data_IF_476134208341
#
_entry.id   IF_476134208341
#
_cell.length_a   1.000
_cell.length_b   1.000
_cell.length_c   1.000
_cell.angle_alpha   90.00
_cell.angle_beta   90.00
_cell.angle_gamma   90.00
#
_symmetry.space_group_name_H-M   'P 1'
#
loop_
_entity.id
_entity.type
_entity.pdbx_description
1 polymer ?
#
# COMPACT_ATOMS: atom_id res chain seq x y z
N UNK A 1 60.33 46.19 31.07
CA UNK A 1 59.49 45.74 29.81
C UNK A 1 59.01 44.63 29.56
N UNK A 2 59.42 43.47 29.85
CA UNK A 2 59.37 42.14 29.38
C UNK A 2 58.23 41.87 30.25
N UNK A 3 58.33 42.12 31.80
CA UNK A 3 57.42 41.21 32.63
C UNK A 3 56.01 41.84 32.33
N UNK A 4 55.64 43.54 32.08
CA UNK A 4 54.34 43.42 31.05
C UNK A 4 53.60 42.88 30.32
N UNK A 5 54.40 42.67 29.01
CA UNK A 5 54.40 41.57 28.57
C UNK A 5 54.22 40.50 28.76
N UNK A 6 54.82 39.94 29.67
CA UNK A 6 54.09 38.26 30.07
C UNK A 6 53.20 38.50 30.83
N UNK A 7 52.44 39.47 31.79
CA UNK A 7 51.34 39.19 32.90
C UNK A 7 50.65 39.37 31.48
N UNK A 8 50.23 40.55 30.37
CA UNK A 8 48.97 40.66 29.33
C UNK A 8 48.63 39.35 28.95
N UNK A 9 49.99 38.17 28.26
CA UNK A 9 50.01 37.00 27.64
C UNK A 9 49.08 36.08 28.45
N UNK A 10 49.79 35.91 29.57
CA UNK A 10 48.98 35.06 30.81
C UNK A 10 47.56 35.19 31.06
N UNK A 11 47.29 36.50 30.71
CA UNK A 11 45.86 36.78 31.21
C UNK A 11 44.74 36.75 29.58
N UNK A 12 45.51 36.80 28.37
CA UNK A 12 44.82 36.56 27.34
C UNK A 12 45.13 35.18 26.97
N UNK A 13 45.87 34.18 27.68
CA UNK A 13 45.98 32.63 27.55
C UNK A 13 44.88 32.55 28.40
N UNK A 14 44.28 32.83 29.58
CA UNK A 14 43.72 32.38 30.82
C UNK A 14 42.39 32.60 30.21
N UNK A 15 41.83 33.74 29.51
CA UNK A 15 41.34 34.33 28.87
C UNK A 15 40.22 33.03 27.60
N UNK A 16 40.97 32.98 27.10
CA UNK A 16 40.83 31.85 25.61
C UNK A 16 41.08 30.87 26.30
N UNK A 17 41.35 30.42 27.05
CA UNK A 17 41.05 28.58 27.63
C UNK A 17 39.99 29.00 28.44
N UNK A 18 39.21 30.09 29.32
CA UNK A 18 38.31 29.88 30.02
C UNK A 18 37.00 30.08 28.84
N UNK A 19 37.38 30.62 27.89
CA UNK A 19 36.14 30.85 26.84
C UNK A 19 36.01 29.69 25.72
N UNK A 20 36.87 28.80 26.33
CA UNK A 20 37.18 27.60 24.95
C UNK A 20 36.00 26.98 25.69
N UNK A 21 36.16 26.45 27.55
CA UNK A 21 35.84 25.57 28.36
C UNK A 21 34.31 25.69 28.40
N UNK A 22 34.09 27.23 28.65
CA UNK A 22 32.62 26.93 28.50
C UNK A 22 31.70 27.36 27.15
N UNK A 23 32.20 27.20 25.72
CA UNK A 23 31.77 26.96 24.75
C UNK A 23 31.90 25.74 24.68
N UNK A 24 33.38 24.63 25.09
CA UNK A 24 32.42 23.09 25.28
C UNK A 24 31.24 22.94 26.20
N UNK A 25 31.47 23.35 27.23
CA UNK A 25 30.12 22.95 27.86
C UNK A 25 29.15 23.25 27.56
N UNK A 26 28.81 24.66 26.63
CA UNK A 26 27.79 24.92 26.22
C UNK A 26 27.38 23.89 25.14
N UNK A 27 28.23 23.69 24.14
CA UNK A 27 28.43 22.87 23.20
C UNK A 27 27.75 21.14 23.53
N UNK A 28 28.36 20.78 24.64
CA UNK A 28 28.08 19.48 25.46
C UNK A 28 26.52 19.26 25.93
N UNK A 29 26.02 20.50 26.48
CA UNK A 29 24.98 20.44 27.24
C UNK A 29 23.43 20.47 26.09
N UNK A 30 24.35 21.47 25.05
CA UNK A 30 23.18 21.51 23.66
C UNK A 30 23.38 20.36 22.99
N UNK A 31 24.58 19.46 22.73
CA UNK A 31 24.60 18.34 21.84
C UNK A 31 23.20 16.87 23.05
N UNK A 32 23.64 16.83 24.35
CA UNK A 32 23.19 16.31 25.26
C UNK A 32 21.39 16.49 24.90
N UNK A 33 21.12 17.74 24.90
CA UNK A 33 19.47 18.09 24.85
C UNK A 33 19.13 17.63 23.59
N UNK A 34 20.07 17.87 22.54
CA UNK A 34 19.61 17.33 20.72
C UNK A 34 19.09 15.81 20.80
N UNK A 35 19.97 15.30 21.59
CA UNK A 35 20.14 13.66 21.50
C UNK A 35 18.73 13.27 22.11
N UNK A 36 18.54 13.92 23.54
CA UNK A 36 17.30 13.36 24.25
C UNK A 36 15.71 13.88 23.13
N UNK A 37 16.08 14.92 22.26
CA UNK A 37 15.25 15.59 21.54
C UNK A 37 14.91 14.02 20.10
N UNK A 38 16.37 13.68 19.65
CA UNK A 38 15.90 12.44 18.94
C UNK A 38 15.40 11.83 19.25
N UNK A 39 16.01 10.99 20.56
CA UNK A 39 15.47 9.96 20.98
C UNK A 39 13.98 9.58 21.06
N UNK A 40 13.18 10.96 22.01
CA UNK A 40 11.67 11.18 22.03
C UNK A 40 11.09 11.58 20.86
N UNK A 41 11.84 12.29 19.98
CA UNK A 41 11.21 12.39 18.58
C UNK A 41 10.86 10.78 17.96
N UNK A 42 11.88 9.74 17.69
CA UNK A 42 11.85 8.61 17.30
C UNK A 42 10.47 7.70 18.10
N UNK A 43 10.68 7.57 19.34
CA UNK A 43 9.82 6.64 20.33
C UNK A 43 8.42 7.37 20.27
N UNK A 44 7.81 8.80 19.98
CA UNK A 44 6.85 9.10 19.48
C UNK A 44 5.94 8.54 18.19
N UNK A 45 7.04 9.20 17.19
CA UNK A 45 7.07 8.49 15.92
C UNK A 45 6.40 7.27 16.12
N UNK A 46 7.48 5.85 16.32
CA UNK A 46 7.27 4.79 16.35
C UNK A 46 5.70 4.12 16.79
N UNK A 47 5.16 4.92 18.02
CA UNK A 47 4.59 5.16 18.77
C UNK A 47 2.80 5.26 17.97
N UNK A 48 2.92 6.97 17.43
CA UNK A 48 2.01 7.46 16.88
C UNK A 48 1.83 6.37 15.40
N UNK A 49 2.91 6.03 14.74
CA UNK A 49 3.10 4.88 13.38
C UNK A 49 1.91 3.36 13.60
N UNK A 50 2.43 3.42 15.30
CA UNK A 50 1.73 1.88 15.55
C UNK A 50 0.55 1.86 15.47
N UNK A 51 0.40 3.05 16.75
CA UNK A 51 -1.40 3.53 16.70
C UNK A 51 -2.15 3.95 15.37
N UNK A 52 -1.59 4.81 14.50
CA UNK A 52 -2.67 5.08 13.38
C UNK A 52 -2.23 3.87 12.16
N UNK A 53 -1.60 2.78 11.89
CA UNK A 53 -1.59 1.68 12.00
C UNK A 53 -2.49 1.01 12.21
N UNK A 54 -2.80 0.25 13.29
CA UNK A 54 -3.64 -0.29 13.60
C UNK A 54 -4.81 0.16 13.60
N UNK A 55 -4.88 1.60 13.90
CA UNK A 55 -6.77 2.39 13.43
C UNK A 55 -6.68 2.07 12.26
N UNK A 56 -6.46 2.16 11.24
CA UNK A 56 -6.71 2.03 9.56
C UNK A 56 -6.68 0.50 9.45
N UNK A 57 -5.96 -0.27 9.79
CA UNK A 57 -6.14 -1.35 9.48
C UNK A 57 -7.40 -2.45 10.02
N UNK A 58 -7.70 -1.62 11.48
CA UNK A 58 -9.09 -2.19 11.95
C UNK A 58 -10.05 -1.74 10.94
N UNK A 59 -10.28 -0.51 10.73
CA UNK A 59 -11.32 -0.18 9.67
C UNK A 59 -12.39 -1.37 9.21
N UNK A 60 -13.66 -1.42 9.33
CA UNK A 60 -14.30 -2.39 8.60
C UNK A 60 -14.29 -1.56 6.67
N UNK A 61 -14.62 -2.63 6.12
CA UNK A 61 -14.69 -2.60 4.75
C UNK A 61 -15.47 -3.24 4.19
N UNK A 62 -16.98 -3.27 4.86
CA UNK A 62 -18.13 -3.85 4.40
C UNK A 62 -18.75 -3.21 3.22
N UNK A 63 -18.52 -2.27 2.92
CA UNK A 63 -19.36 -1.70 2.20
C UNK A 63 -18.53 -0.67 1.38
N UNK A 64 -18.68 -0.68 -0.43
CA UNK A 64 -17.68 0.45 -1.02
C UNK A 64 -18.02 1.87 -0.31
N UNK A 65 -18.19 1.97 0.53
CA UNK A 65 -17.95 3.65 0.92
C UNK A 65 -17.15 3.63 2.08
N UNK A 66 -16.80 2.30 2.93
CA UNK A 66 -16.30 1.79 4.02
C UNK A 66 -14.95 1.85 3.12
N UNK A 67 -14.95 1.16 2.11
CA UNK A 67 -13.86 0.70 1.28
C UNK A 67 -12.76 1.50 0.86
N UNK A 68 -13.63 2.83 0.28
CA UNK A 68 -13.08 3.93 -0.20
C UNK A 68 -12.37 4.86 1.10
N UNK A 69 -13.07 4.90 2.02
CA UNK A 69 -12.44 5.75 3.25
C UNK A 69 -11.40 4.91 3.68
N UNK A 70 -10.98 3.51 3.50
CA UNK A 70 -10.01 2.89 3.88
C UNK A 70 -8.80 2.86 2.61
N UNK A 71 -9.29 2.78 2.26
CA UNK A 71 -7.84 3.00 0.86
C UNK A 71 -7.66 4.35 0.98
N UNK A 72 -8.53 5.54 1.16
CA UNK A 72 -7.56 6.89 1.58
C UNK A 72 -7.11 7.50 2.73
N UNK A 73 -7.67 6.53 3.32
CA UNK A 73 -6.66 6.92 4.68
C UNK A 73 -5.44 5.93 4.82
N UNK A 74 -5.44 4.93 3.57
CA UNK A 74 -4.02 4.05 3.82
C UNK A 74 -3.54 4.94 2.96
N UNK A 75 -3.59 5.41 2.01
CA UNK A 75 -3.11 6.29 0.76
C UNK A 75 -2.01 7.67 1.84
N UNK A 76 -3.12 7.92 2.55
CA UNK A 76 -2.61 9.27 2.84
C UNK A 76 -1.30 8.80 4.36
N UNK A 77 -1.72 7.38 5.18
CA UNK A 77 -0.95 7.14 6.01
C UNK A 77 0.77 6.54 5.56
N UNK A 78 0.84 6.27 4.10
CA UNK A 78 1.61 5.75 3.42
C UNK A 78 2.73 7.22 2.75
N UNK A 79 1.47 7.96 2.47
CA UNK A 79 2.36 9.62 1.95
C UNK A 79 3.06 9.85 3.48
N UNK A 80 2.81 9.87 4.32
CA UNK A 80 3.16 10.46 5.64
C UNK A 80 4.43 9.84 6.30
N UNK A 81 3.98 8.70 6.30
CA UNK A 81 5.30 7.39 6.85
C UNK A 81 6.52 7.93 5.62
N UNK A 82 6.64 7.85 4.69
CA UNK A 82 7.52 8.24 3.84
C UNK A 82 7.93 9.90 4.12
N UNK A 83 7.40 10.81 4.64
CA UNK A 83 7.41 12.22 4.43
C UNK A 83 8.16 11.83 6.54
N UNK A 84 8.12 11.51 7.27
CA UNK A 84 7.97 11.12 8.60
C UNK A 84 9.61 10.38 8.72
N UNK A 85 9.73 9.85 8.05
CA UNK A 85 10.76 8.70 7.98
C UNK A 85 12.22 9.19 8.06
N UNK A 86 11.87 10.41 6.51
CA UNK A 86 13.02 10.72 6.35
C UNK A 86 13.78 12.11 7.15
N UNK A 87 12.67 12.93 8.29
CA UNK A 87 12.87 13.90 9.29
C UNK A 87 13.33 12.81 10.48
N UNK A 88 12.76 11.81 11.11
CA UNK A 88 13.02 11.23 12.04
C UNK A 88 14.70 10.58 12.84
N UNK A 89 15.02 9.98 11.54
CA UNK A 89 15.63 9.32 11.86
C UNK A 89 17.11 9.94 11.04
N UNK A 90 17.12 11.09 10.45
CA UNK A 90 18.22 11.84 10.41
C UNK A 90 19.23 12.94 11.60
N UNK A 91 20.11 12.48 11.69
CA UNK A 91 20.93 13.02 12.41
C UNK A 91 21.63 14.33 11.86
N UNK A 92 21.81 15.16 12.86
CA UNK A 92 21.95 16.30 13.03
C UNK A 92 23.58 16.05 12.97
N UNK A 93 24.27 16.34 11.73
CA UNK A 93 25.90 16.76 11.39
C UNK A 93 26.54 17.06 12.70
N UNK A 94 25.96 18.10 13.14
CA UNK A 94 26.58 18.83 14.40
C UNK A 94 26.86 17.77 15.86
N UNK A 95 25.46 16.83 15.76
CA UNK A 95 25.60 16.14 17.24
C UNK A 95 25.98 14.20 16.82
N UNK A 96 26.40 14.53 15.63
CA UNK A 96 26.64 12.61 14.96
C UNK A 96 27.60 12.28 15.72
N UNK A 97 28.70 12.88 16.02
CA UNK A 97 30.08 12.51 16.63
C UNK A 97 29.96 11.89 17.96
N UNK A 98 28.96 11.84 18.29
CA UNK A 98 28.38 11.10 19.82
C UNK A 98 27.93 10.07 19.18
N UNK A 99 27.86 9.20 17.99
CA UNK A 99 27.67 8.11 18.01
C UNK A 99 28.57 6.84 18.32
N UNK A 100 29.71 7.72 18.83
CA UNK A 100 30.78 6.98 19.11
C UNK A 100 30.67 6.41 20.30
N UNK A 101 29.45 7.11 21.42
CA UNK A 101 29.26 6.33 22.84
C UNK A 101 27.83 5.19 22.21
N UNK A 102 28.30 4.30 22.64
CA UNK A 102 27.67 2.89 22.30
C UNK A 102 25.55 2.96 22.95
N UNK A 103 25.27 3.79 23.63
CA UNK A 103 23.87 4.16 24.12
C UNK A 103 23.48 4.71 23.07
N UNK A 104 24.17 5.70 22.27
CA UNK A 104 23.69 6.73 21.65
C UNK A 104 23.77 5.85 20.03
N UNK A 105 24.61 5.39 19.73
CA UNK A 105 24.95 4.42 18.33
C UNK A 105 23.83 3.50 18.40
N UNK A 106 23.40 3.23 19.45
CA UNK A 106 22.23 1.70 19.66
C UNK A 106 21.00 2.65 19.11
N UNK A 107 20.70 3.85 20.15
CA UNK A 107 19.24 4.39 19.47
C UNK A 107 19.57 4.62 17.88
N UNK A 108 20.55 5.18 17.86
CA UNK A 108 20.46 5.17 15.79
C UNK A 108 20.24 4.40 15.26
N UNK A 109 21.08 3.30 15.58
CA UNK A 109 21.04 2.02 14.76
C UNK A 109 19.16 1.06 14.77
N UNK A 110 18.97 1.73 15.77
CA UNK A 110 17.24 1.26 16.31
C UNK A 110 16.33 2.01 15.62
N UNK A 111 16.53 3.73 15.03
CA UNK A 111 15.58 3.96 14.79
C UNK A 111 15.87 3.68 13.15
N UNK A 112 17.02 3.69 12.28
CA UNK A 112 17.41 3.18 10.94
C UNK A 112 16.64 1.86 10.80
N UNK A 113 16.74 0.66 11.78
CA UNK A 113 16.25 -0.73 11.35
C UNK A 113 14.73 -0.91 11.57
N UNK A 114 14.15 0.21 12.37
CA UNK A 114 12.50 0.14 13.00
C UNK A 114 12.09 1.13 11.45
N UNK A 115 13.33 1.84 10.79
CA UNK A 115 12.68 2.57 9.60
C UNK A 115 12.76 1.48 8.05
N UNK A 116 13.60 0.76 8.31
CA UNK A 116 13.51 -0.10 7.01
C UNK A 116 12.56 -1.12 7.44
N UNK A 117 12.09 -1.30 8.90
CA UNK A 117 11.31 -2.48 8.45
C UNK A 117 9.57 -1.60 8.06
N UNK A 118 9.33 -0.33 8.56
CA UNK A 118 8.57 0.43 8.46
C UNK A 118 8.48 0.47 6.86
N UNK A 119 9.25 0.47 6.03
CA UNK A 119 9.58 0.47 4.56
C UNK A 119 9.37 -1.08 4.04
N UNK A 120 9.50 -1.84 4.47
CA UNK A 120 8.63 -3.29 4.14
C UNK A 120 6.56 -3.00 4.28
N UNK A 121 6.73 -2.37 5.52
CA UNK A 121 4.99 -2.16 5.96
C UNK A 121 4.20 -0.97 4.29
N UNK A 122 5.49 0.13 4.22
CA UNK A 122 4.93 0.98 3.36
C UNK A 122 4.72 0.14 1.93
N UNK A 123 5.37 -0.44 1.57
CA UNK A 123 5.86 -1.33 0.36
C UNK A 123 4.36 -1.91 -0.06
N UNK A 124 4.16 -3.13 0.54
CA UNK A 124 2.87 -3.91 1.07
C UNK A 124 1.95 -3.28 1.37
N UNK A 125 1.98 -2.35 1.68
CA UNK A 125 0.31 -0.66 1.88
C UNK A 125 0.02 -1.27 0.60
N UNK A 126 1.73 -0.27 -0.19
CA UNK A 126 1.24 0.23 -1.65
C UNK A 126 0.94 -1.03 -2.70
N UNK A 127 1.11 -1.98 -2.41
CA UNK A 127 0.70 -3.41 -3.52
C UNK A 127 -0.75 -3.09 -3.16
N UNK A 128 -1.31 -3.11 -1.60
CA UNK A 128 -2.57 -3.58 -1.46
C UNK A 128 -3.57 -2.28 -2.23
N UNK A 129 -2.86 -1.16 -2.27
CA UNK A 129 -3.51 0.23 -2.72
C UNK A 129 -3.58 -0.05 -4.24
N UNK A 130 -2.75 -0.42 -4.65
CA UNK A 130 -2.45 -1.11 -6.37
C UNK A 130 -3.45 -2.30 -6.71
N UNK A 131 -3.57 -3.13 -5.81
CA UNK A 131 -4.59 -4.34 -5.74
C UNK A 131 -6.37 -3.33 -6.01
N UNK A 132 -6.23 -2.57 -4.83
CA UNK A 132 -7.60 -2.13 -4.55
C UNK A 132 -7.98 -1.23 -5.61
N UNK A 133 -7.34 -0.39 -6.24
CA UNK A 133 -7.50 0.32 -7.38
C UNK A 133 -7.74 -0.62 -8.51
N UNK A 134 -7.27 -1.29 -9.09
CA UNK A 134 -7.29 -2.36 -10.11
C UNK A 134 -8.80 -3.28 -9.79
N UNK A 135 -8.97 -3.68 -8.65
CA UNK A 135 -10.16 -4.24 -8.65
C UNK A 135 -11.29 -3.33 -8.69
N UNK A 136 -11.34 -2.10 -8.32
CA UNK A 136 -12.61 -0.74 -8.31
C UNK A 136 -12.77 -0.76 -9.99
N UNK A 137 -11.45 -0.54 -10.74
CA UNK A 137 -11.61 -0.61 -12.47
C UNK A 137 -12.47 -1.62 -12.91
N UNK A 138 -11.98 -3.14 -12.34
CA UNK A 138 -12.53 -4.07 -12.65
C UNK A 138 -14.19 -3.99 -12.28
N UNK A 139 -14.15 -3.85 -11.43
CA UNK A 139 -15.94 -3.91 -10.70
C UNK A 139 -16.33 -2.89 -11.32
N UNK A 140 -16.04 -1.49 -11.90
CA UNK A 140 -16.54 -0.39 -12.50
C UNK A 140 -16.80 -1.04 -13.83
N UNK A 141 -15.79 -1.91 -14.64
CA UNK A 141 -16.14 -2.35 -15.51
C UNK A 141 -17.55 -3.15 -16.05
N UNK A 142 -17.41 -4.34 -14.98
CA UNK A 142 -18.50 -5.10 -14.58
C UNK A 142 -19.94 -4.71 -14.44
N UNK A 143 -20.19 -3.77 -13.66
CA UNK A 143 -21.09 -2.93 -13.33
C UNK A 143 -21.36 -2.34 -14.70
N UNK A 144 -20.64 -2.00 -15.60
CA UNK A 144 -21.78 -1.89 -17.18
C UNK A 144 -22.58 -2.97 -17.83
N UNK A 145 -22.59 -4.13 -17.11
CA UNK A 145 -22.81 -5.31 -17.62
C UNK A 145 -24.50 -5.25 -16.95
N UNK A 146 -24.50 -4.79 -15.94
CA UNK A 146 -25.97 -4.92 -14.92
C UNK A 146 -27.23 -3.70 -15.32
N UNK A 147 -26.33 -3.01 -16.64
CA UNK A 147 -27.57 -2.48 -17.41
C UNK A 147 -28.30 -3.36 -18.87
N UNK A 148 -28.01 -4.35 -18.32
CA UNK A 148 -28.91 -5.36 -19.59
C UNK A 148 -30.05 -5.91 -18.57
N UNK A 149 -30.84 -6.10 -19.69
CA UNK A 149 -32.31 -6.59 -19.12
C UNK A 149 -31.96 -8.29 -18.26
N UNK A 150 -32.74 -8.03 -17.13
CA UNK A 150 -32.57 -9.22 -15.96
C UNK A 150 -33.07 -10.58 -16.63
N UNK A 151 -33.60 -10.71 -17.59
CA UNK A 151 -34.32 -11.96 -18.19
C UNK A 151 -34.15 -11.84 -19.93
N UNK A 152 -32.92 -11.32 -20.50
CA UNK A 152 -33.07 -11.79 -22.18
C UNK A 152 -34.03 -12.28 -22.73
N UNK A 153 -34.62 -11.77 -23.79
CA UNK A 153 -35.28 -12.21 -24.40
C UNK A 153 -34.86 -12.21 -25.93
N UNK A 154 -35.44 -13.11 -27.13
CA UNK A 154 -34.77 -13.68 -28.48
C UNK A 154 -34.17 -12.54 -29.14
N UNK A 155 -35.20 -11.23 -28.65
CA UNK A 155 -34.41 -9.79 -29.36
C UNK A 155 -33.39 -9.08 -28.99
N UNK A 156 -33.45 -9.51 -27.73
CA UNK A 156 -32.00 -9.13 -26.60
C UNK A 156 -31.01 -9.66 -26.85
N UNK A 157 -30.47 -11.39 -27.64
CA UNK A 157 -29.57 -11.94 -27.26
C UNK A 157 -28.42 -11.61 -27.84
N UNK A 158 -28.15 -10.84 -29.07
CA UNK A 158 -27.06 -10.45 -29.49
C UNK A 158 -26.61 -9.60 -29.15
N UNK A 159 -27.21 -8.55 -28.46
CA UNK A 159 -27.14 -7.42 -27.52
C UNK A 159 -26.28 -7.88 -26.84
N UNK A 160 -26.53 -8.74 -26.00
CA UNK A 160 -26.48 -9.25 -24.89
C UNK A 160 -25.13 -10.00 -24.83
N UNK A 161 -24.60 -10.81 -26.05
CA UNK A 161 -23.56 -11.73 -26.89
C UNK A 161 -22.56 -10.35 -26.27
N UNK A 162 -22.90 -9.68 -27.60
CA UNK A 162 -21.79 -8.02 -27.87
C UNK A 162 -21.60 -7.84 -26.69
N UNK A 163 -22.38 -7.21 -25.81
CA UNK A 163 -22.13 -6.59 -24.51
C UNK A 163 -20.84 -7.37 -23.84
N UNK A 164 -21.35 -8.75 -23.52
CA UNK A 164 -20.03 -9.66 -23.04
C UNK A 164 -18.75 -10.26 -23.54
N UNK A 165 -18.82 -9.75 -24.88
CA UNK A 165 -18.10 -10.01 -26.26
C UNK A 165 -16.68 -8.52 -25.94
N UNK A 166 -17.71 -7.66 -25.85
CA UNK A 166 -17.07 -6.25 -25.87
C UNK A 166 -16.12 -6.45 -24.31
N UNK A 167 -17.03 -6.83 -23.42
CA UNK A 167 -16.37 -6.67 -21.57
C UNK A 167 -15.36 -7.91 -21.74
N UNK A 168 -15.03 -8.88 -21.92
CA UNK A 168 -14.08 -9.96 -22.82
C UNK A 168 -12.75 -8.73 -22.95
N UNK A 169 -13.03 -8.10 -24.48
CA UNK A 169 -12.07 -7.23 -24.80
C UNK A 169 -11.17 -6.33 -23.93
N UNK A 170 -12.29 -5.69 -22.85
CA UNK A 170 -12.17 -4.58 -22.02
C UNK A 170 -11.29 -5.28 -21.58
N UNK A 171 -11.66 -6.12 -20.61
CA UNK A 171 -11.15 -6.75 -20.00
C UNK A 171 -9.58 -7.04 -19.75
N UNK A 172 -9.42 -7.68 -20.94
CA UNK A 172 -7.89 -8.18 -21.77
C UNK A 172 -6.82 -7.37 -21.93
N UNK A 173 -7.56 -6.22 -22.23
CA UNK A 173 -6.68 -4.20 -22.68
C UNK A 173 -6.46 -3.86 -21.17
N UNK A 174 -7.02 -4.11 -20.33
CA UNK A 174 -7.05 -3.85 -18.95
C UNK A 174 -5.31 -3.45 -18.52
N UNK A 175 -4.96 -2.57 -18.32
CA UNK A 175 -3.34 -2.46 -18.01
C UNK A 175 -3.73 -2.59 -15.99
N UNK A 176 -3.35 -3.82 -15.26
CA UNK A 176 -2.81 -3.99 -14.12
C UNK A 176 -1.77 -4.33 -13.62
N UNK A 177 -1.44 -3.98 -12.49
CA UNK A 177 -0.02 -3.95 -11.56
C UNK A 177 -0.11 -5.97 -11.44
N UNK A 178 1.09 -6.27 -10.96
CA UNK A 178 1.30 -7.59 -11.04
C UNK A 178 0.82 -8.28 -9.86
N UNK A 179 -0.18 -7.36 -9.13
CA UNK A 179 -1.15 -7.64 -7.61
C UNK A 179 -2.41 -8.62 -8.03
N UNK A 180 -2.57 -7.90 -9.42
CA UNK A 180 -4.09 -8.41 -9.77
C UNK A 180 -3.98 -9.34 -11.46
N UNK A 181 -3.28 -9.70 -11.68
CA UNK A 181 -2.87 -10.55 -13.22
C UNK A 181 -3.29 -11.67 -12.60
N UNK A 182 -3.08 -12.16 -11.48
CA UNK A 182 -3.84 -13.17 -11.26
C UNK A 182 -5.73 -13.30 -11.36
N UNK A 183 -6.11 -12.60 -10.72
CA UNK A 183 -7.31 -12.25 -10.94
C UNK A 183 -7.96 -11.92 -12.26
N UNK A 184 -7.44 -11.00 -12.72
CA UNK A 184 -7.47 -10.41 -14.08
C UNK A 184 -7.53 -12.39 -15.10
N UNK A 185 -6.28 -12.93 -15.09
CA UNK A 185 -6.82 -14.08 -15.66
C UNK A 185 -7.56 -15.14 -16.21
N UNK A 186 -8.52 -15.18 -14.51
CA UNK A 186 -9.29 -16.06 -14.16
C UNK A 186 -10.77 -15.00 -14.79
N UNK A 187 -10.67 -14.02 -14.66
CA UNK A 187 -12.02 -13.10 -14.98
C UNK A 187 -11.84 -13.31 -16.45
N UNK A 188 -10.83 -13.47 -17.28
CA UNK A 188 -10.78 -13.23 -19.26
C UNK A 188 -10.81 -14.73 -19.44
N UNK A 189 -10.85 -15.55 -18.27
CA UNK A 189 -11.35 -17.45 -18.68
C UNK A 189 -12.72 -17.62 -18.60
N UNK A 190 -13.07 -16.87 -17.47
CA UNK A 190 -14.53 -17.14 -17.07
C UNK A 190 -15.41 -16.23 -18.33
N UNK A 191 -15.12 -14.57 -18.46
CA UNK A 191 -15.61 -14.01 -19.46
C UNK A 191 -15.71 -13.95 -20.44
N UNK A 192 -14.02 -15.04 -21.10
CA UNK A 192 -14.64 -15.66 -22.16
C UNK A 192 -15.44 -17.08 -22.54
N UNK A 193 -15.51 -17.83 -21.53
CA UNK A 193 -16.65 -18.76 -21.28
C UNK A 193 -18.01 -18.05 -21.29
N UNK A 194 -17.95 -17.41 -20.95
CA UNK A 194 -19.88 -16.37 -21.19
C UNK A 194 -19.97 -15.96 -22.55
N UNK A 195 -19.18 -15.66 -23.56
CA UNK A 195 -18.94 -15.34 -24.98
C UNK A 195 -19.41 -16.27 -25.37
N UNK A 196 -18.92 -17.36 -24.80
CA UNK A 196 -18.59 -18.65 -26.09
C UNK A 196 -19.99 -19.21 -25.90
N UNK A 197 -20.66 -19.31 -24.66
CA UNK A 197 -22.03 -19.64 -24.21
C UNK A 197 -23.13 -19.11 -24.99
N UNK A 198 -22.44 -18.08 -25.02
CA UNK A 198 -23.45 -17.22 -25.74
C UNK A 198 -23.80 -17.47 -26.96
N UNK A 199 -22.25 -17.54 -27.92
CA UNK A 199 -22.51 -17.56 -29.07
C UNK A 199 -23.06 -19.08 -29.98
N UNK A 200 -22.78 -20.01 -28.70
CA UNK A 200 -23.50 -21.64 -29.06
C UNK A 200 -24.88 -21.40 -28.82
N UNK A 201 -25.03 -20.20 -27.61
CA UNK A 201 -27.42 -19.91 -28.13
C UNK A 201 -27.72 -19.63 -29.27
N UNK A 202 -27.05 -18.72 -29.61
CA UNK A 202 -27.42 -17.91 -30.99
C UNK A 202 -27.23 -18.93 -32.18
N UNK A 203 -25.87 -19.44 -32.13
CA UNK A 203 -25.96 -20.81 -33.23
C UNK A 203 -26.96 -21.76 -33.27
N UNK A 204 -26.98 -21.81 -32.11
CA UNK A 204 -28.38 -23.18 -31.72
C UNK A 204 -30.02 -23.07 -32.42
N UNK A 205 -30.06 -21.50 -31.88
CA UNK A 205 -31.30 -20.64 -32.14
C UNK A 205 -31.44 -20.45 -34.04
N UNK A 206 -30.39 -20.48 -34.45
CA UNK A 206 -30.22 -19.20 -35.92
C UNK A 206 -30.05 -21.21 -36.59
N UNK A 207 -29.96 -22.38 -36.41
CA UNK A 207 -30.21 -23.58 -37.22
C UNK A 207 -31.62 -23.95 -36.85
N UNK A 208 -32.51 -23.70 -36.01
CA UNK A 208 -33.52 -24.47 -35.26
C UNK A 208 -33.52 -25.51 -34.44
N UNK A 209 -32.24 -25.82 -33.84
CA UNK A 209 -31.65 -27.37 -33.68
C UNK A 209 -32.39 -27.24 -32.15
N UNK A 210 -33.57 -28.09 -31.53
CA UNK A 210 -34.24 -27.80 -29.97
C UNK A 210 -33.15 -28.60 -29.31
N UNK A 211 -32.39 -29.67 -29.74
CA UNK A 211 -31.77 -30.44 -28.93
C UNK A 211 -30.40 -30.27 -28.49
N UNK A 212 -29.78 -28.89 -29.89
CA UNK A 212 -28.30 -28.28 -29.14
C UNK A 212 -28.98 -26.65 -28.30
N UNK A 213 -30.13 -26.31 -28.73
CA UNK A 213 -30.58 -25.00 -28.24
C UNK A 213 -30.54 -25.30 -26.54
N UNK A 214 -31.46 -26.34 -26.08
CA UNK A 214 -31.59 -26.84 -24.91
C UNK A 214 -30.26 -26.81 -24.02
N UNK A 215 -29.51 -27.54 -24.67
CA UNK A 215 -27.65 -27.43 -24.58
C UNK A 215 -26.88 -26.45 -24.20
N UNK A 216 -27.53 -25.92 -24.74
CA UNK A 216 -26.58 -24.29 -25.13
C UNK A 216 -27.13 -23.56 -23.71
N UNK A 217 -28.10 -23.81 -23.84
CA UNK A 217 -28.93 -22.96 -22.51
C UNK A 217 -28.53 -23.57 -21.22
N UNK A 218 -28.33 -24.66 -20.95
CA UNK A 218 -27.68 -24.96 -20.10
C UNK A 218 -26.33 -24.99 -20.05
N UNK A 219 -25.52 -25.02 -20.65
CA UNK A 219 -23.84 -24.34 -21.13
C UNK A 219 -23.98 -23.08 -20.35
N UNK A 220 -24.47 -21.71 -20.87
CA UNK A 220 -24.69 -20.49 -20.35
C UNK A 220 -25.62 -20.13 -19.08
N UNK A 221 -25.89 -21.13 -18.62
CA UNK A 221 -26.06 -21.61 -16.68
C UNK A 221 -25.24 -21.52 -15.93
N UNK A 222 -24.69 -22.96 -16.67
CA UNK A 222 -22.96 -23.25 -16.07
C UNK A 222 -21.75 -21.93 -16.03
N UNK A 223 -21.59 -21.00 -17.63
CA UNK A 223 -20.89 -20.23 -17.85
C UNK A 223 -21.41 -19.17 -16.94
N UNK A 224 -22.51 -18.78 -16.71
CA UNK A 224 -22.81 -17.77 -15.55
C UNK A 224 -22.72 -17.89 -13.84
N UNK A 225 -22.26 -19.44 -13.85
CA UNK A 225 -22.65 -19.76 -12.26
C UNK A 225 -20.91 -19.38 -11.86
N UNK A 226 -19.72 -19.85 -12.82
CA UNK A 226 -18.83 -19.91 -13.11
C UNK A 226 -17.77 -18.11 -12.71
N UNK A 227 -18.54 -17.07 -12.49
CA UNK A 227 -18.51 -16.06 -12.43
C UNK A 227 -18.28 -15.78 -10.93
N UNK A 228 -18.49 -16.75 -10.43
CA UNK A 228 -18.26 -16.78 -8.76
C UNK A 228 -16.97 -17.28 -8.46
N UNK A 229 -15.83 -17.68 -10.03
CA UNK A 229 -14.79 -18.05 -9.23
C UNK A 229 -13.59 -16.91 -9.12
N UNK A 230 -14.86 -15.59 -9.91
CA UNK A 230 -13.79 -14.44 -9.97
C UNK A 230 -13.44 -13.82 -8.72
N UNK A 231 -14.54 -14.06 -7.99
CA UNK A 231 -14.63 -13.84 -6.41
C UNK A 231 -13.99 -14.21 -5.99
N UNK A 232 -14.11 -15.36 -6.09
CA UNK A 232 -13.17 -16.56 -5.11
C UNK A 232 -11.64 -16.47 -4.85
N UNK A 233 -11.01 -16.07 -6.39
CA UNK A 233 -9.89 -15.67 -6.82
C UNK A 233 -9.28 -14.28 -5.85
N UNK A 234 -10.59 -13.34 -5.81
CA UNK A 234 -10.11 -12.22 -5.67
C UNK A 234 -9.92 -12.51 -4.21
N UNK A 235 -10.77 -12.67 -3.53
CA UNK A 235 -11.04 -13.07 -1.79
C UNK A 235 -9.61 -14.34 -1.47
N UNK A 236 -8.72 -15.01 -2.55
CA UNK A 236 -7.86 -15.63 -2.17
C UNK A 236 -6.58 -14.71 -2.20
N UNK A 237 -6.20 -13.87 -2.87
CA UNK A 237 -5.04 -12.84 -3.51
C UNK A 237 -5.15 -11.76 -2.28
N UNK A 238 -6.18 -11.08 -2.16
CA UNK A 238 -6.59 -10.34 -0.69
C UNK A 238 -6.28 -11.00 0.85
N UNK A 239 -6.99 -12.14 0.77
CA UNK A 239 -6.11 -13.08 1.74
C UNK A 239 -4.50 -13.09 2.03
N UNK A 240 -3.94 -13.38 0.94
CA UNK A 240 -2.86 -13.44 0.56
C UNK A 240 -1.77 -11.74 1.03
N UNK A 241 -2.49 -10.89 0.42
CA UNK A 241 -1.74 -10.04 0.62
C UNK A 241 -1.78 -9.33 1.89
N UNK A 242 -3.06 -9.69 2.66
CA UNK A 242 -3.30 -9.32 4.13
C UNK A 242 -2.15 -10.16 5.03
N UNK A 243 -1.82 -10.83 5.05
CA UNK A 243 -1.04 -12.11 5.02
C UNK A 243 0.31 -11.68 5.10
N UNK A 244 0.94 -10.90 4.06
CA UNK A 244 2.16 -10.51 4.10
C UNK A 244 1.88 -9.12 4.77
N UNK A 245 0.98 -8.33 4.51
CA UNK A 245 0.82 -7.28 5.16
C UNK A 245 0.96 -7.32 7.18
N UNK A 246 0.26 -8.40 7.40
CA UNK A 246 0.21 -8.77 8.94
C UNK A 246 1.93 -8.83 9.32
N UNK A 247 2.74 -9.79 8.32
CA UNK A 247 3.87 -9.99 8.51
C UNK A 247 4.86 -8.56 8.84
N UNK A 248 4.81 -8.22 7.94
CA UNK A 248 5.79 -6.81 7.86
C UNK A 248 5.19 -5.72 8.93
N UNK A 249 4.03 -5.58 9.51
CA UNK A 249 3.69 -5.29 10.85
C UNK A 249 4.57 -5.55 11.88
N UNK A 250 4.02 -6.97 12.19
CA UNK A 250 4.69 -7.76 13.37
C UNK A 250 6.41 -7.72 13.08
N UNK A 251 6.79 -7.95 12.08
CA UNK A 251 8.83 -7.64 11.83
C UNK A 251 8.83 -5.78 12.29
N UNK A 252 8.37 -5.16 11.77
CA UNK A 252 7.96 -3.56 12.41
C UNK A 252 7.65 -3.09 14.02
N UNK A 253 6.78 -4.00 14.75
CA UNK A 253 6.84 -3.42 15.50
C UNK A 253 6.05 -4.67 16.56
#
# INVERSE_FOLDING_TARGET
MNRIIRIKRKWLIVGTVTFLVVLALAYALYSMQAWRGYERDYIAWQATTKSELTSVLSLPATSPKEHERKLSKLESIVADLKVQKSKVCSDDSLIGWQAFFQGVDTVKKQCHSVSSKIDGVVAELGVIISYLTNEHTFATSLAKLSTQPAQPDEKTWDQVAGTWRKFGVDVAAMKVDASFESTKKVAITVVTGVDTAWQELLAAHGAKDKARFVKARSGLAVAYAALTTITAENDKQVASLDKKLTKAYNAAF
#
